data_IF_337697062737
#
_entry.id   IF_337697062737
#
_cell.length_a   1.000
_cell.length_b   1.000
_cell.length_c   1.000
_cell.angle_alpha   90.00
_cell.angle_beta   90.00
_cell.angle_gamma   90.00
#
_symmetry.space_group_name_H-M   'P 1'
#
loop_
_entity.id
_entity.type
_entity.pdbx_description
1 polymer ?
#
# COMPACT_ATOMS: atom_id res chain seq x y z
N UNK A 1 31.96 35.66 3.67
CA UNK A 1 32.19 36.33 5.60
C UNK A 1 31.20 37.59 5.45
N UNK A 2 29.88 37.60 5.38
CA UNK A 2 29.89 38.80 6.54
C UNK A 2 28.11 37.97 7.06
N UNK A 3 28.29 37.99 8.56
CA UNK A 3 27.11 37.69 9.16
C UNK A 3 26.27 39.01 9.88
N UNK A 4 25.14 39.02 9.58
CA UNK A 4 24.79 40.04 10.67
C UNK A 4 23.59 39.55 11.45
N UNK A 5 22.96 39.35 12.70
CA UNK A 5 22.05 38.79 13.11
C UNK A 5 21.20 39.47 14.12
N UNK A 6 20.19 39.06 14.15
CA UNK A 6 18.75 39.28 14.98
C UNK A 6 18.22 40.79 14.90
N UNK A 7 16.65 40.58 16.08
CA UNK A 7 16.11 40.14 16.21
C UNK A 7 14.24 40.62 15.86
N UNK A 8 13.43 39.80 15.88
CA UNK A 8 11.81 40.69 15.90
C UNK A 8 10.70 39.83 15.52
N UNK A 9 10.44 39.10 16.32
CA UNK A 9 9.20 38.31 15.97
C UNK A 9 8.11 38.78 16.73
N UNK A 10 7.30 39.91 16.17
CA UNK A 10 6.08 40.16 17.06
C UNK A 10 5.25 40.35 15.56
N UNK A 11 4.46 39.74 15.21
CA UNK A 11 2.93 40.76 14.49
C UNK A 11 2.03 39.16 15.37
N UNK A 12 0.77 39.96 15.99
CA UNK A 12 -0.19 39.54 16.61
C UNK A 12 -1.55 39.33 15.32
N UNK A 13 -1.55 38.17 15.51
CA UNK A 13 -2.62 37.65 14.64
C UNK A 13 -4.17 37.37 15.70
N UNK A 14 -4.75 38.57 16.14
CA UNK A 14 -6.37 37.96 16.93
C UNK A 14 -6.86 37.09 16.12
N UNK A 15 -7.27 35.59 16.38
CA UNK A 15 -8.05 34.88 16.26
C UNK A 15 -9.70 35.20 16.20
N UNK A 16 -10.57 35.77 15.28
CA UNK A 16 -11.65 36.24 15.04
C UNK A 16 -12.52 34.59 16.03
N UNK A 17 -13.07 34.64 17.49
CA UNK A 17 -13.91 34.07 17.86
C UNK A 17 -15.58 34.67 17.45
N UNK A 18 -16.70 33.94 16.42
CA UNK A 18 -17.63 33.27 16.38
C UNK A 18 -17.83 31.62 17.11
N UNK A 19 -19.12 31.49 17.17
CA UNK A 19 -19.24 30.75 18.16
C UNK A 19 -19.91 29.26 17.42
N UNK A 20 -19.71 28.15 18.37
CA UNK A 20 -20.15 26.90 18.20
C UNK A 20 -21.09 26.54 17.70
N UNK A 21 -21.44 25.74 16.58
CA UNK A 21 -22.74 25.06 16.09
C UNK A 21 -22.29 23.48 15.98
N UNK A 22 -23.58 22.95 16.55
CA UNK A 22 -23.73 21.60 16.38
C UNK A 22 -22.53 20.40 16.69
N UNK A 23 -22.52 19.96 17.77
CA UNK A 23 -22.10 18.66 17.90
C UNK A 23 -22.96 17.61 17.01
N UNK A 24 -22.32 16.80 16.04
CA UNK A 24 -23.07 15.71 15.21
C UNK A 24 -22.58 14.19 16.07
N UNK A 25 -23.13 13.48 16.56
CA UNK A 25 -23.03 12.36 16.71
C UNK A 25 -23.76 10.90 16.06
N UNK A 26 -22.96 10.25 15.98
CA UNK A 26 -23.19 9.15 15.44
C UNK A 26 -21.92 9.05 14.04
N UNK A 27 -20.97 8.10 14.18
CA UNK A 27 -21.09 6.51 14.01
C UNK A 27 -21.39 6.13 12.74
N UNK A 28 -20.76 5.86 11.59
CA UNK A 28 -20.31 4.53 11.71
C UNK A 28 -18.49 4.17 11.49
N UNK A 29 -18.14 3.93 12.54
CA UNK A 29 -16.88 2.76 12.56
C UNK A 29 -17.34 1.14 12.63
N UNK A 30 -17.53 1.00 11.35
CA UNK A 30 -18.63 -0.31 11.11
C UNK A 30 -17.63 -1.24 10.20
N UNK A 31 -16.65 -1.59 10.20
CA UNK A 31 -16.12 -2.52 9.17
C UNK A 31 -14.67 -3.06 9.70
N UNK A 32 -14.16 -2.52 10.41
CA UNK A 32 -12.85 -2.95 10.89
C UNK A 32 -12.89 -3.82 11.74
N UNK A 33 -13.73 -4.83 11.95
CA UNK A 33 -13.91 -6.01 12.67
C UNK A 33 -13.34 -6.99 12.79
N UNK A 34 -12.69 -6.96 11.30
CA UNK A 34 -12.26 -8.34 10.78
C UNK A 34 -10.91 -8.38 10.29
N UNK A 35 -10.30 -7.52 9.75
CA UNK A 35 -9.08 -7.11 9.62
C UNK A 35 -8.09 -6.97 10.22
N UNK A 36 -7.15 -8.18 10.38
CA UNK A 36 -6.10 -8.45 11.44
C UNK A 36 -5.07 -7.76 11.02
N UNK A 37 -4.50 -7.39 9.74
CA UNK A 37 -2.91 -6.93 9.48
C UNK A 37 -3.28 -6.58 7.67
N UNK A 38 -2.90 -5.54 7.57
CA UNK A 38 -2.57 -4.93 5.72
C UNK A 38 -0.97 -4.64 5.71
N UNK A 39 -0.59 -4.91 4.48
CA UNK A 39 0.37 -4.87 3.87
C UNK A 39 0.28 -4.37 2.59
N UNK A 40 0.72 -3.06 2.02
CA UNK A 40 1.01 -2.61 0.92
C UNK A 40 2.58 -2.94 0.65
N UNK A 41 2.25 -2.92 -1.06
CA UNK A 41 3.71 -2.89 -1.61
C UNK A 41 3.78 -2.53 -3.05
N UNK A 42 4.32 -1.21 -2.95
CA UNK A 42 4.19 -0.58 -4.13
C UNK A 42 6.05 -0.99 -5.25
N UNK A 43 5.69 -1.53 -6.59
CA UNK A 43 6.10 -1.78 -7.55
C UNK A 43 5.86 -1.54 -8.67
N UNK A 44 6.74 -0.09 -9.17
CA UNK A 44 6.53 0.62 -10.13
C UNK A 44 4.63 1.03 -10.65
N UNK A 45 4.05 -0.01 -11.37
CA UNK A 45 3.14 0.84 -12.26
C UNK A 45 1.92 -0.46 -11.71
N UNK A 46 2.34 -1.20 -10.33
CA UNK A 46 1.86 -2.44 -9.96
C UNK A 46 1.46 -1.96 -8.04
N UNK A 47 0.21 -2.02 -7.25
CA UNK A 47 0.28 -1.80 -5.86
C UNK A 47 -0.14 -3.08 -5.25
N UNK A 48 0.51 -4.30 -5.07
CA UNK A 48 -0.15 -5.13 -3.83
C UNK A 48 -0.44 -4.89 -2.39
N UNK A 49 -1.44 -5.48 -2.11
CA UNK A 49 -2.32 -5.00 -1.10
C UNK A 49 -2.53 -6.60 -0.49
N UNK A 50 -1.90 -7.20 0.66
CA UNK A 50 -1.98 -8.19 1.13
C UNK A 50 -2.57 -7.76 2.70
N UNK A 51 -4.14 -8.11 2.83
CA UNK A 51 -4.55 -8.55 3.98
C UNK A 51 -5.11 -9.84 4.35
N UNK A 52 -4.71 -10.01 6.25
CA UNK A 52 -5.30 -10.98 6.70
C UNK A 52 -6.39 -10.20 7.27
N UNK A 53 -7.76 -11.46 6.96
CA UNK A 53 -9.05 -11.10 7.16
C UNK A 53 -9.22 -13.06 8.44
N UNK A 54 -10.46 -12.32 9.36
CA UNK A 54 -10.87 -13.73 9.86
C UNK A 54 -12.08 -14.14 9.39
N UNK A 55 -12.33 -14.82 9.85
CA UNK A 55 -13.77 -15.51 9.48
C UNK A 55 -15.11 -15.35 11.01
N UNK A 56 -16.20 -15.20 11.46
CA UNK A 56 -16.67 -15.47 12.65
C UNK A 56 -16.26 -16.71 13.27
N UNK A 57 -15.85 -17.71 12.41
CA UNK A 57 -15.18 -18.74 12.94
C UNK A 57 -13.81 -19.52 13.47
N UNK A 58 -12.90 -17.91 13.87
CA UNK A 58 -11.80 -17.61 14.13
C UNK A 58 -10.71 -18.41 12.75
N UNK A 59 -11.55 -18.73 11.37
CA UNK A 59 -10.17 -18.69 10.79
C UNK A 59 -9.63 -17.62 9.84
N UNK A 60 -8.37 -17.57 9.71
CA UNK A 60 -7.57 -16.66 8.87
C UNK A 60 -8.26 -16.98 7.47
N UNK A 61 -7.78 -16.42 6.78
CA UNK A 61 -7.35 -15.65 5.42
C UNK A 61 -6.75 -15.03 4.95
N UNK A 62 -5.98 -14.92 3.77
CA UNK A 62 -5.54 -13.78 3.11
C UNK A 62 -5.85 -12.86 2.18
N UNK A 63 -6.26 -11.80 1.68
CA UNK A 63 -6.57 -11.49 0.54
C UNK A 63 -5.10 -10.74 -0.13
N UNK A 64 -5.18 -10.86 -1.31
CA UNK A 64 -3.79 -10.20 -2.09
C UNK A 64 -4.56 -10.09 -3.42
N UNK A 65 -4.35 -8.45 -3.40
CA UNK A 65 -5.08 -7.33 -3.84
C UNK A 65 -3.82 -7.08 -5.46
N UNK A 66 -3.82 -7.34 -6.11
CA UNK A 66 -2.83 -6.70 -6.95
C UNK A 66 -3.80 -5.47 -7.98
N UNK A 67 -3.14 -3.77 -7.88
CA UNK A 67 -3.96 -3.16 -8.42
C UNK A 67 -2.65 -2.55 -9.33
N UNK A 68 -2.84 -2.74 -10.75
CA UNK A 68 -2.48 -2.53 -11.75
C UNK A 68 -2.96 -1.02 -12.83
N UNK A 69 -1.86 -0.15 -13.09
CA UNK A 69 -2.44 0.69 -13.75
C UNK A 69 -2.24 0.84 -15.39
N UNK A 70 -3.42 0.90 -15.64
CA UNK A 70 -3.81 0.49 -16.88
C UNK A 70 -3.71 1.75 -18.22
N UNK A 71 -4.59 3.06 -17.38
CA UNK A 71 -4.27 4.38 -18.38
C UNK A 71 -3.79 5.03 -17.51
N UNK A 72 -4.49 6.46 -17.71
CA UNK A 72 -4.26 8.06 -16.59
C UNK A 72 -5.03 7.59 -15.29
N UNK A 73 -6.23 6.97 -15.77
CA UNK A 73 -6.90 7.15 -14.44
C UNK A 73 -7.72 5.41 -13.76
N UNK A 74 -7.56 4.53 -14.62
CA UNK A 74 -7.99 3.29 -14.97
C UNK A 74 -6.80 2.51 -14.17
N UNK A 75 -7.73 1.41 -13.18
CA UNK A 75 -7.13 0.78 -12.87
C UNK A 75 -7.28 -0.89 -12.88
N UNK A 76 -7.11 -1.69 -13.30
CA UNK A 76 -7.34 -3.48 -13.30
C UNK A 76 -7.01 -3.89 -11.92
N UNK A 77 -8.07 -4.75 -11.67
CA UNK A 77 -7.61 -5.35 -9.94
C UNK A 77 -7.32 -6.94 -10.07
N UNK A 78 -6.55 -7.72 -9.54
CA UNK A 78 -7.09 -9.02 -9.54
C UNK A 78 -6.76 -9.46 -8.06
N UNK A 79 -7.66 -9.89 -7.62
CA UNK A 79 -8.06 -10.59 -6.21
C UNK A 79 -7.75 -11.65 -6.05
N UNK A 80 -7.09 -12.70 -5.02
CA UNK A 80 -6.99 -13.60 -4.65
C UNK A 80 -7.43 -14.05 -3.12
N UNK A 81 -7.74 -14.92 -2.92
CA UNK A 81 -8.27 -15.45 -1.30
C UNK A 81 -7.01 -16.72 -1.78
N UNK A 82 -6.79 -16.51 -0.21
CA UNK A 82 -5.84 -17.86 -0.09
C UNK A 82 -6.64 -18.41 1.58
N UNK A 83 -7.19 -19.18 1.74
CA UNK A 83 -6.90 -20.06 2.81
C UNK A 83 -6.09 -20.78 4.11
N UNK A 84 -6.11 -20.63 4.88
CA UNK A 84 -4.74 -21.14 5.92
C UNK A 84 -4.37 -23.11 5.51
N UNK A 85 -5.43 -23.75 5.01
CA UNK A 85 -5.07 -25.35 5.06
C UNK A 85 -4.33 -25.45 3.09
N UNK A 86 -4.08 -24.44 2.53
CA UNK A 86 -3.30 -23.86 1.61
C UNK A 86 -1.97 -23.00 1.88
N UNK A 87 -1.88 -22.60 2.91
CA UNK A 87 -0.71 -21.68 3.11
C UNK A 87 0.62 -22.50 2.46
N UNK A 88 0.74 -23.40 2.90
CA UNK A 88 1.92 -24.19 2.94
C UNK A 88 2.40 -24.39 1.29
N UNK A 89 0.92 -24.70 0.63
CA UNK A 89 1.18 -25.63 -0.93
C UNK A 89 1.48 -24.09 -1.11
N UNK A 90 1.02 -23.19 -1.18
CA UNK A 90 1.12 -22.22 -1.93
C UNK A 90 2.48 -21.44 -2.21
N UNK A 91 2.82 -21.41 -0.69
CA UNK A 91 3.99 -20.63 -0.57
C UNK A 91 5.65 -21.62 -1.31
N UNK A 92 5.16 -22.96 -0.91
CA UNK A 92 6.42 -23.90 -1.75
C UNK A 92 6.28 -23.56 -3.12
N UNK A 93 5.22 -23.88 -3.59
CA UNK A 93 5.12 -23.37 -5.07
C UNK A 93 5.14 -22.49 -5.42
N UNK A 94 5.16 -20.78 -5.21
CA UNK A 94 5.41 -19.89 -5.24
C UNK A 94 7.13 -19.57 -5.41
N UNK A 95 7.58 -20.48 -4.28
CA UNK A 95 9.48 -20.57 -4.01
C UNK A 95 9.56 -20.86 -5.23
N UNK A 96 9.50 -22.10 -5.37
CA UNK A 96 9.54 -23.12 -6.59
C UNK A 96 9.67 -22.38 -8.28
N UNK A 97 8.28 -21.65 -8.24
CA UNK A 97 8.82 -20.45 -9.37
C UNK A 97 9.52 -19.83 -9.45
N UNK A 98 9.45 -19.35 -8.42
CA UNK A 98 10.79 -17.62 -7.97
C UNK A 98 11.80 -18.16 -8.37
N UNK A 99 12.33 -19.92 -7.90
CA UNK A 99 13.84 -19.95 -7.99
C UNK A 99 14.02 -20.47 -9.04
N UNK A 100 13.20 -21.35 -9.64
CA UNK A 100 12.35 -21.72 -11.65
C UNK A 100 13.21 -20.23 -12.74
N UNK A 101 12.46 -19.34 -12.32
CA UNK A 101 12.85 -17.64 -12.66
C UNK A 101 14.22 -17.14 -12.33
N UNK A 102 14.72 -17.26 -11.47
CA UNK A 102 16.08 -16.81 -10.89
C UNK A 102 16.86 -17.80 -11.75
N UNK A 103 17.17 -19.02 -11.91
CA UNK A 103 18.29 -20.43 -12.58
C UNK A 103 18.18 -19.83 -14.08
N UNK A 104 17.17 -19.11 -15.04
CA UNK A 104 17.26 -18.82 -16.26
C UNK A 104 17.92 -17.76 -16.67
N UNK A 105 19.31 -17.69 -16.65
CA UNK A 105 19.80 -16.64 -17.23
C UNK A 105 19.12 -15.79 -18.31
N UNK A 106 18.67 -16.42 -19.09
CA UNK A 106 17.89 -15.17 -20.12
C UNK A 106 16.95 -14.35 -20.13
N UNK A 107 16.44 -14.36 -18.94
CA UNK A 107 15.30 -13.35 -18.35
C UNK A 107 16.06 -11.95 -17.14
N UNK A 108 17.13 -11.90 -17.15
CA UNK A 108 18.01 -11.22 -16.39
C UNK A 108 18.62 -9.66 -17.36
N UNK A 109 18.26 -9.92 -18.46
CA UNK A 109 18.58 -9.06 -19.54
C UNK A 109 17.05 -7.73 -19.08
N UNK A 110 16.22 -8.41 -19.20
CA UNK A 110 14.86 -7.51 -18.94
C UNK A 110 15.09 -6.73 -17.88
N UNK A 111 15.48 -6.92 -16.80
CA UNK A 111 16.04 -6.05 -15.56
C UNK A 111 16.59 -4.94 -15.63
N UNK A 112 17.86 -4.56 -17.02
CA UNK A 112 18.55 -4.05 -17.08
C UNK A 112 17.55 -2.33 -17.89
N UNK A 113 16.89 -2.78 -18.77
CA UNK A 113 15.98 -2.07 -19.77
C UNK A 113 15.09 -1.38 -19.10
N UNK A 114 14.48 -1.18 -18.04
CA UNK A 114 13.00 -0.94 -17.34
C UNK A 114 13.96 0.16 -15.94
N UNK A 115 14.89 -0.21 -16.14
CA UNK A 115 15.65 1.41 -14.52
C UNK A 115 16.02 2.25 -15.38
N UNK A 116 16.40 2.08 -16.74
CA UNK A 116 16.92 3.82 -17.07
C UNK A 116 15.94 4.50 -17.92
N UNK A 117 14.48 3.83 -17.75
CA UNK A 117 12.79 5.07 -18.42
C UNK A 117 12.73 5.46 -17.16
N UNK A 118 12.97 5.17 -15.73
CA UNK A 118 11.99 5.90 -14.70
C UNK A 118 12.98 6.64 -14.25
N UNK A 119 13.54 7.24 -14.07
CA UNK A 119 14.53 8.79 -14.23
C UNK A 119 14.64 9.71 -14.58
N UNK A 120 13.32 10.01 -15.94
CA UNK A 120 13.57 11.17 -17.05
C UNK A 120 12.30 11.98 -17.35
N UNK A 121 11.68 12.13 -16.16
CA UNK A 121 10.37 12.45 -15.76
C UNK A 121 10.53 13.76 -14.15
#
# INVERSE_FOLDING_TARGET
MVRFDFPGYTRNFERPKTPCVAHQPGGEAVENRTELYTQRVRAGKRTYFFDVKSTKSSEQYITITESKRVGETDYEKHKVFLYQEDFDKFIDALHQTMDFIKSDPSQQEFRHAHHQLTESD
#
